data_IF_285852591074
#
_entry.id   IF_285852591074
#
_cell.length_a   1.000
_cell.length_b   1.000
_cell.length_c   1.000
_cell.angle_alpha   90.00
_cell.angle_beta   90.00
_cell.angle_gamma   90.00
#
_symmetry.space_group_name_H-M   'P 1'
#
loop_
_entity.id
_entity.type
_entity.pdbx_description
1 polymer ?
#
# COMPACT_ATOMS: atom_id res chain seq x y z
N UNK A 1 -3.41 -18.84 -6.29
CA UNK A 1 -2.79 -19.12 -7.41
C UNK A 1 -3.86 -20.04 -8.44
N UNK A 2 -3.61 -20.48 -9.53
CA UNK A 2 -4.17 -21.33 -10.46
C UNK A 2 -3.59 -22.30 -10.58
N UNK A 3 -4.10 -23.56 -10.07
CA UNK A 3 -4.21 -25.00 -10.59
C UNK A 3 -5.16 -25.86 -10.96
N UNK A 4 -5.85 -25.84 -11.99
CA UNK A 4 -6.88 -27.07 -12.02
C UNK A 4 -6.56 -28.15 -12.89
N UNK A 5 -6.60 -29.67 -12.52
CA UNK A 5 -6.37 -30.47 -12.99
C UNK A 5 -7.35 -30.71 -13.97
N UNK A 6 -8.76 -29.86 -14.18
CA UNK A 6 -9.88 -30.47 -14.90
C UNK A 6 -10.62 -28.93 -15.90
N UNK A 7 -9.72 -28.12 -16.23
CA UNK A 7 -10.47 -27.72 -17.08
C UNK A 7 -11.67 -26.77 -16.82
N UNK A 8 -12.22 -26.34 -15.95
CA UNK A 8 -13.10 -25.74 -15.34
C UNK A 8 -12.72 -24.47 -14.42
N UNK A 9 -12.97 -22.90 -15.20
CA UNK A 9 -12.54 -21.72 -14.08
C UNK A 9 -13.61 -21.43 -13.40
N UNK A 10 -13.19 -21.88 -11.81
CA UNK A 10 -13.87 -21.69 -11.21
C UNK A 10 -13.24 -20.78 -10.44
N UNK A 11 -14.17 -19.30 -10.06
CA UNK A 11 -13.60 -17.90 -9.50
C UNK A 11 -13.51 -18.59 -8.14
N UNK A 12 -12.67 -18.52 -7.41
CA UNK A 12 -12.08 -18.82 -6.15
C UNK A 12 -12.32 -17.18 -5.77
N UNK A 13 -13.35 -17.34 -4.44
CA UNK A 13 -13.95 -16.29 -3.99
C UNK A 13 -12.60 -15.84 -3.61
N UNK A 14 -12.58 -14.17 -2.96
CA UNK A 14 -11.42 -13.13 -2.38
C UNK A 14 -11.04 -13.52 -1.54
N UNK A 15 -11.69 -14.32 -0.55
CA UNK A 15 -11.75 -14.55 0.94
C UNK A 15 -10.91 -16.03 1.13
N UNK A 16 -10.64 -16.91 -0.17
CA UNK A 16 -9.91 -17.61 0.06
C UNK A 16 -8.67 -17.24 0.24
N UNK A 17 -8.61 -16.67 -0.98
CA UNK A 17 -6.49 -15.89 -1.33
C UNK A 17 -6.36 -15.38 0.56
N UNK A 18 -7.51 -14.45 0.82
CA UNK A 18 -6.89 -13.78 2.06
C UNK A 18 -7.09 -14.83 3.27
N UNK A 19 -7.57 -15.77 3.31
CA UNK A 19 -7.79 -16.40 4.16
C UNK A 19 -5.82 -17.76 4.22
N UNK A 20 -5.15 -17.62 2.83
CA UNK A 20 -4.41 -18.12 2.39
C UNK A 20 -3.09 -17.65 3.28
N UNK A 21 -3.53 -16.47 2.81
CA UNK A 21 -2.47 -15.54 3.02
C UNK A 21 -1.95 -15.07 4.27
N UNK A 22 -3.34 -15.11 5.58
CA UNK A 22 -3.33 -15.05 6.76
C UNK A 22 -2.56 -15.75 6.88
N UNK A 23 -3.09 -17.69 6.89
CA UNK A 23 -2.10 -18.64 7.11
C UNK A 23 -0.67 -18.66 7.13
N UNK A 24 -0.26 -18.14 5.83
CA UNK A 24 1.12 -17.86 5.36
C UNK A 24 1.61 -16.59 6.55
N UNK A 25 0.97 -15.67 7.21
CA UNK A 25 1.48 -14.70 7.51
C UNK A 25 1.65 -15.51 9.33
N UNK A 26 0.47 -16.08 9.58
CA UNK A 26 0.92 -16.31 11.38
C UNK A 26 2.12 -17.60 11.31
N UNK A 27 2.47 -18.50 9.79
CA UNK A 27 3.43 -19.29 10.22
C UNK A 27 4.83 -18.46 10.17
N UNK A 28 5.24 -17.37 9.79
CA UNK A 28 5.80 -16.47 9.11
C UNK A 28 6.69 -16.85 8.23
N UNK A 29 5.65 -16.58 7.32
CA UNK A 29 5.80 -17.45 5.98
C UNK A 29 6.77 -18.55 5.23
N UNK A 30 6.95 -19.08 6.55
CA UNK A 30 7.65 -20.53 6.20
C UNK A 30 8.60 -20.87 4.99
N UNK A 31 8.31 -21.62 4.36
CA UNK A 31 9.40 -21.95 3.10
C UNK A 31 9.11 -20.88 1.91
N UNK A 32 7.57 -19.64 1.88
CA UNK A 32 7.73 -18.59 1.15
C UNK A 32 7.96 -17.37 1.12
N UNK A 33 9.23 -17.35 2.39
CA UNK A 33 9.92 -16.37 2.88
C UNK A 33 11.09 -16.29 1.94
N UNK A 34 12.10 -16.96 1.85
CA UNK A 34 13.16 -17.43 0.40
C UNK A 34 12.62 -17.43 -0.74
N UNK A 35 10.93 -17.62 -1.24
CA UNK A 35 11.19 -17.42 -2.57
C UNK A 35 10.66 -15.72 -2.74
N UNK A 36 9.51 -15.35 -2.26
CA UNK A 36 9.35 -14.17 -2.21
C UNK A 36 10.46 -13.29 -1.93
N UNK A 37 11.45 -13.54 -0.87
CA UNK A 37 12.86 -12.61 -1.29
C UNK A 37 13.97 -12.64 -2.97
N UNK A 38 13.79 -13.78 -3.09
CA UNK A 38 14.28 -14.25 -4.60
C UNK A 38 13.41 -13.41 -5.74
N UNK A 39 12.22 -13.18 -6.00
CA UNK A 39 11.07 -12.84 -6.38
C UNK A 39 12.00 -11.04 -6.30
N UNK A 40 12.15 -10.16 -5.61
CA UNK A 40 12.47 -8.93 -5.18
C UNK A 40 13.21 -8.60 -6.98
N UNK A 41 14.25 -9.57 -7.43
CA UNK A 41 14.63 -9.07 -8.49
C UNK A 41 13.53 -9.01 -10.03
N UNK A 42 12.63 -10.18 -9.39
CA UNK A 42 11.44 -9.84 -10.47
C UNK A 42 10.58 -9.13 -10.45
N UNK A 43 10.09 -8.37 -8.85
CA UNK A 43 9.46 -7.26 -8.79
C UNK A 43 10.08 -5.98 -9.17
N UNK A 44 11.34 -5.48 -9.20
CA UNK A 44 12.26 -4.09 -10.01
C UNK A 44 11.89 -4.08 -11.37
N UNK A 45 11.31 -5.60 -12.17
CA UNK A 45 11.47 -5.31 -13.49
C UNK A 45 9.66 -4.96 -13.73
N UNK A 46 8.67 -5.33 -12.54
CA UNK A 46 7.49 -5.36 -12.58
C UNK A 46 7.33 -3.98 -12.06
N UNK A 47 7.67 -2.92 -11.95
CA UNK A 47 7.38 -2.23 -11.07
C UNK A 47 7.76 -0.74 -12.01
N UNK A 48 8.83 -1.36 -13.74
CA UNK A 48 8.84 -0.35 -14.85
C UNK A 48 8.42 -0.93 -15.51
N UNK A 49 7.61 -1.93 -15.88
CA UNK A 49 6.79 -2.48 -16.86
C UNK A 49 6.51 -1.08 -17.53
N UNK A 50 5.69 -1.17 -19.31
CA UNK A 50 5.33 -0.21 -19.98
C UNK A 50 3.58 -0.71 -19.71
N UNK A 51 3.33 -1.62 -18.92
CA UNK A 51 1.93 -2.27 -18.87
C UNK A 51 1.38 -1.34 -17.49
N UNK A 52 0.83 -0.06 -17.04
CA UNK A 52 0.43 -0.05 -16.16
C UNK A 52 -0.53 -1.05 -15.18
N UNK A 53 -1.43 -1.83 -15.77
CA UNK A 53 -2.04 -3.20 -15.10
C UNK A 53 -0.94 -4.10 -14.42
N UNK A 54 0.19 -4.36 -15.33
CA UNK A 54 1.34 -4.96 -14.54
C UNK A 54 2.41 -4.04 -13.48
N UNK A 55 2.08 -2.77 -14.00
CA UNK A 55 3.16 -2.21 -12.63
C UNK A 55 1.87 -2.64 -11.32
N UNK A 56 0.64 -2.25 -11.51
CA UNK A 56 -0.96 -2.30 -10.46
C UNK A 56 -0.28 -3.50 -9.98
N UNK A 57 -0.44 -5.06 -10.56
CA UNK A 57 -0.40 -6.19 -10.05
C UNK A 57 0.78 -6.76 -9.05
N UNK A 58 1.53 -5.83 -9.01
CA UNK A 58 2.83 -5.19 -8.23
C UNK A 58 2.29 -5.24 -6.69
N UNK A 59 1.66 -4.23 -6.93
CA UNK A 59 1.59 -3.69 -5.15
C UNK A 59 0.82 -4.61 -4.44
N UNK A 60 0.07 -5.92 -4.82
CA UNK A 60 -0.18 -7.34 -3.80
C UNK A 60 0.92 -7.63 -3.25
N UNK A 61 1.88 -8.16 -4.11
CA UNK A 61 2.93 -8.67 -3.75
C UNK A 61 4.38 -7.79 -2.74
N UNK A 62 4.06 -6.97 -3.08
CA UNK A 62 4.87 -5.64 -2.44
C UNK A 62 4.48 -5.83 -1.13
N UNK A 63 2.96 -6.02 -0.88
CA UNK A 63 2.44 -6.08 0.79
C UNK A 63 3.25 -6.84 1.59
N UNK A 64 2.78 -8.31 0.66
CA UNK A 64 3.65 -9.21 1.51
C UNK A 64 5.28 -9.57 1.68
N UNK A 65 5.84 -8.79 0.25
CA UNK A 65 7.46 -8.35 1.05
C UNK A 65 7.39 -7.61 1.64
N UNK A 66 6.60 -6.56 2.49
CA UNK A 66 6.95 -5.56 3.61
C UNK A 66 7.22 -6.43 4.41
N UNK A 67 6.10 -7.57 4.84
CA UNK A 67 5.98 -8.06 6.15
C UNK A 67 7.69 -8.93 6.19
N UNK A 68 8.43 -9.31 5.13
CA UNK A 68 9.75 -9.59 4.90
C UNK A 68 10.80 -9.20 5.13
N UNK A 69 10.88 -8.19 4.27
CA UNK A 69 11.88 -6.73 4.20
C UNK A 69 10.99 -5.60 3.70
N UNK A 70 10.84 -4.95 4.56
CA UNK A 70 10.01 -3.66 4.74
C UNK A 70 11.04 -2.70 4.08
N UNK A 71 12.31 -2.62 4.06
CA UNK A 71 13.37 -1.75 3.45
C UNK A 71 13.25 -2.11 1.80
N UNK A 72 13.23 -3.52 1.20
CA UNK A 72 13.22 -3.74 0.13
C UNK A 72 11.84 -3.23 -0.74
N UNK A 73 10.68 -3.31 -0.37
CA UNK A 73 9.26 -3.09 -0.16
C UNK A 73 9.25 -1.88 -0.82
N UNK A 74 9.61 -0.80 0.29
CA UNK A 74 9.27 0.63 0.73
C UNK A 74 10.27 0.83 -0.56
N UNK A 75 11.65 0.62 -0.99
CA UNK A 75 12.20 0.70 -2.73
C UNK A 75 11.18 1.17 -3.55
N UNK A 76 10.94 -0.06 -3.66
CA UNK A 76 10.24 -0.60 -5.21
C UNK A 76 8.64 0.19 -4.77
N UNK A 77 7.58 -0.03 -3.52
CA UNK A 77 6.70 1.40 -3.80
C UNK A 77 7.21 2.68 -3.77
N UNK A 78 7.99 3.60 -3.64
CA UNK A 78 8.80 4.67 -3.78
C UNK A 78 8.31 5.08 -5.52
N UNK A 79 8.98 4.12 -6.22
CA UNK A 79 8.84 4.21 -7.82
C UNK A 79 7.48 3.77 -8.26
N UNK A 80 6.27 3.31 -7.52
CA UNK A 80 5.13 3.15 -7.73
C UNK A 80 4.15 4.57 -7.43
N UNK A 81 4.59 5.49 -6.05
CA UNK A 81 4.10 6.46 -5.68
C UNK A 81 3.95 8.12 -6.74
N UNK A 82 5.70 7.74 -7.17
CA UNK A 82 5.67 8.62 -8.28
C UNK A 82 5.42 8.19 -9.54
N UNK A 83 5.12 7.16 -9.72
CA UNK A 83 4.18 6.73 -11.27
C UNK A 83 3.61 7.75 -12.11
N UNK A 84 4.04 7.34 -13.67
CA UNK A 84 2.88 8.54 -14.47
C UNK A 84 1.33 7.95 -14.67
N UNK A 85 1.26 6.83 -14.28
CA UNK A 85 -0.31 6.21 -14.20
C UNK A 85 -0.97 6.53 -13.15
N UNK A 86 -2.32 7.64 -12.93
CA UNK A 86 -2.75 8.10 -11.75
C UNK A 86 -3.25 6.29 -11.17
N UNK A 87 -3.75 5.59 -11.13
CA UNK A 87 -4.74 4.54 -11.08
C UNK A 87 -3.09 3.58 -10.60
N UNK A 88 -2.17 3.73 -10.89
CA UNK A 88 -0.71 3.08 -10.15
C UNK A 88 -0.52 3.76 -8.77
N UNK A 89 -0.47 4.75 -9.00
CA UNK A 89 -0.49 6.11 -8.37
C UNK A 89 -1.26 5.79 -6.82
N UNK A 90 -2.44 5.07 -7.14
CA UNK A 90 -3.45 4.92 -6.24
C UNK A 90 -3.14 3.88 -5.52
N UNK A 91 -2.58 2.75 -6.43
CA UNK A 91 -2.53 1.62 -5.99
C UNK A 91 -1.64 1.25 -5.17
N UNK A 92 -0.14 2.03 -5.61
CA UNK A 92 0.90 2.68 -4.68
C UNK A 92 0.79 2.50 -2.82
N UNK A 93 -0.34 2.74 -2.56
CA UNK A 93 -0.81 3.43 -0.82
C UNK A 93 -1.17 1.96 -0.06
N UNK A 94 -1.43 0.50 -1.27
CA UNK A 94 -1.74 -0.49 -0.32
C UNK A 94 -0.45 -1.24 0.26
N UNK A 95 0.21 -0.96 -0.34
CA UNK A 95 1.79 -2.01 0.43
C UNK A 95 2.52 -0.66 1.20
N UNK A 96 1.77 0.81 1.08
CA UNK A 96 2.77 2.07 1.69
C UNK A 96 1.66 1.67 3.04
N UNK A 97 0.55 1.30 2.81
CA UNK A 97 -0.06 0.98 4.28
C UNK A 97 0.42 -0.05 5.28
N UNK A 98 0.53 -1.20 4.35
CA UNK A 98 1.17 -2.19 5.34
C UNK A 98 2.96 -1.67 5.83
N UNK A 99 3.59 -1.16 5.11
CA UNK A 99 4.96 -0.84 5.77
C UNK A 99 4.60 0.06 6.78
N UNK A 100 3.51 1.30 6.62
CA UNK A 100 3.23 1.98 8.02
C UNK A 100 3.01 1.50 9.06
N UNK A 101 1.94 0.36 9.03
CA UNK A 101 1.75 -0.69 9.87
C UNK A 101 2.34 -1.23 10.52
N UNK A 102 3.58 -1.81 9.79
CA UNK A 102 4.77 -2.38 10.37
C UNK A 102 5.97 -1.82 10.97
N UNK A 103 6.33 -0.18 10.18
CA UNK A 103 7.66 0.58 10.63
C UNK A 103 6.78 1.63 9.99
N UNK A 104 6.17 2.75 10.74
CA UNK A 104 5.85 4.30 10.93
C UNK A 104 7.48 4.80 10.59
N UNK A 105 8.15 4.62 11.36
CA UNK A 105 9.50 5.18 11.28
C UNK A 105 9.90 5.76 9.84
N UNK A 106 10.01 4.59 9.27
CA UNK A 106 10.44 4.45 7.80
C UNK A 106 9.69 4.97 6.79
N UNK A 107 8.29 5.62 6.52
CA UNK A 107 7.57 6.17 6.28
C UNK A 107 7.35 7.34 6.50
N UNK A 108 7.50 7.76 8.19
CA UNK A 108 7.27 9.18 8.31
C UNK A 108 7.53 10.16 7.50
N UNK A 109 8.75 10.47 6.77
CA UNK A 109 8.91 11.75 6.40
C UNK A 109 8.82 11.76 5.04
N UNK A 110 8.78 10.54 4.53
CA UNK A 110 7.71 10.20 3.50
C UNK A 110 6.41 10.81 3.56
N UNK A 111 5.75 10.19 4.37
CA UNK A 111 4.08 10.78 4.18
C UNK A 111 4.38 12.44 4.43
N UNK A 112 4.78 12.71 5.65
CA UNK A 112 5.09 14.47 5.77
C UNK A 112 5.08 14.95 4.67
N UNK A 113 6.47 14.92 4.17
CA UNK A 113 6.32 15.34 2.73
C UNK A 113 5.15 14.91 1.46
N UNK A 114 4.91 13.78 1.12
CA UNK A 114 3.51 13.78 0.15
C UNK A 114 2.39 14.85 0.55
N UNK A 115 2.40 14.80 1.86
CA UNK A 115 1.09 15.25 2.63
C UNK A 115 1.26 16.66 2.18
N UNK A 116 2.28 17.62 2.27
CA UNK A 116 2.98 18.90 1.54
C UNK A 116 2.79 19.35 0.15
N UNK A 117 3.92 18.28 -0.44
CA UNK A 117 3.83 18.81 -1.32
C UNK A 117 3.75 17.60 -2.93
N UNK A 118 2.71 16.94 -2.23
CA UNK A 118 2.22 15.58 -2.95
C UNK A 118 1.21 16.15 -4.08
N UNK A 119 0.81 15.61 -5.64
CA UNK A 119 -0.08 15.84 -5.91
C UNK A 119 -1.54 15.45 -5.05
N UNK A 120 -2.59 15.75 -5.72
CA UNK A 120 -4.09 15.91 -5.35
C UNK A 120 -4.27 14.18 -4.60
N UNK A 121 -3.83 13.30 -5.94
CA UNK A 121 -3.61 11.83 -5.60
C UNK A 121 -3.06 11.52 -4.49
N UNK A 122 -2.16 11.77 -4.29
CA UNK A 122 -0.94 11.46 -3.39
C UNK A 122 -1.24 12.41 -1.86
N UNK A 123 -2.21 13.15 -1.77
CA UNK A 123 -2.67 13.69 -0.42
C UNK A 123 -3.77 13.31 -0.24
N UNK A 124 -4.90 13.03 -1.26
CA UNK A 124 -6.18 12.11 -0.99
C UNK A 124 -5.47 10.55 0.15
N UNK A 125 -4.79 10.08 -0.54
CA UNK A 125 -4.22 8.70 -0.39
C UNK A 125 -3.81 8.83 0.98
N UNK A 126 -2.82 9.59 1.64
CA UNK A 126 -2.27 10.33 2.93
C UNK A 126 -3.73 10.16 3.40
N UNK A 127 -4.57 11.12 3.47
CA UNK A 127 -5.84 10.99 4.09
C UNK A 127 -6.63 9.64 4.32
N UNK A 128 -6.80 8.58 3.54
CA UNK A 128 -7.43 7.34 3.22
C UNK A 128 -6.23 6.42 4.36
N UNK A 129 -5.07 6.35 4.45
CA UNK A 129 -3.95 5.74 5.19
C UNK A 129 -4.16 6.24 6.56
N UNK A 130 -4.66 7.39 6.78
CA UNK A 130 -4.28 8.20 7.87
C UNK A 130 -6.11 7.67 8.78
N UNK A 131 -6.92 7.67 7.73
CA UNK A 131 -8.09 6.65 8.12
C UNK A 131 -8.51 5.59 8.77
N UNK A 132 -7.50 4.66 8.14
CA UNK A 132 -7.22 3.43 8.77
C UNK A 132 -6.64 3.06 9.60
N UNK A 133 -5.41 3.72 10.04
CA UNK A 133 -4.40 3.62 11.07
C UNK A 133 -4.26 4.33 11.84
N UNK A 134 -5.09 6.24 11.56
CA UNK A 134 -4.82 7.23 12.84
C UNK A 134 -5.90 7.00 13.96
N UNK A 135 -5.97 5.96 14.16
CA UNK A 135 -7.04 5.86 15.46
C UNK A 135 -5.83 5.12 16.24
N UNK A 136 -5.06 4.10 15.64
CA UNK A 136 -3.76 3.70 16.35
C UNK A 136 -3.00 4.56 16.60
N UNK A 137 -2.67 5.49 16.35
CA UNK A 137 -1.61 6.79 15.88
C UNK A 137 -2.02 7.93 16.03
N UNK A 138 -3.17 9.00 16.48
CA UNK A 138 -3.50 9.73 16.37
C UNK A 138 -2.64 11.37 16.73
N UNK A 139 -1.60 11.24 17.45
CA UNK A 139 -0.92 12.04 17.54
C UNK A 139 -0.18 12.18 16.38
N UNK A 140 0.48 11.47 15.44
CA UNK A 140 1.29 11.43 14.00
C UNK A 140 -0.15 11.66 13.00
N UNK A 141 -1.23 11.29 12.92
CA UNK A 141 -2.24 11.13 11.92
C UNK A 141 -2.99 12.82 12.33
N UNK A 142 -3.36 13.31 13.45
CA UNK A 142 -4.56 14.32 13.21
C UNK A 142 -3.05 15.92 12.75
N UNK A 143 -1.66 16.05 12.89
CA UNK A 143 -0.73 17.18 12.92
C UNK A 143 -1.25 17.19 10.99
N UNK A 144 -0.81 16.34 10.10
CA UNK A 144 -1.30 15.91 9.03
C UNK A 144 -2.82 16.30 8.62
N UNK A 145 -3.16 15.52 8.94
CA UNK A 145 -4.92 15.55 8.81
C UNK A 145 -5.45 17.43 8.81
N UNK A 146 -5.49 17.64 9.94
CA UNK A 146 -5.74 19.26 10.15
C UNK A 146 -4.85 20.24 9.19
N UNK A 147 -4.10 19.74 8.25
CA UNK A 147 -3.37 20.33 7.32
C UNK A 147 -4.05 20.45 5.81
N UNK A 148 -4.25 18.96 5.63
CA UNK A 148 -4.86 18.28 4.36
C UNK A 148 -6.87 18.96 4.20
N UNK A 149 -7.25 19.52 5.78
CA UNK A 149 -8.59 19.99 5.46
C UNK A 149 -8.62 21.30 5.53
N UNK A 150 -7.03 21.81 5.58
CA UNK A 150 -7.52 23.42 4.74
C UNK A 150 -7.13 22.86 3.45
N UNK A 151 -6.75 22.21 2.90
CA UNK A 151 -6.99 21.98 1.38
C UNK A 151 -7.99 22.87 0.32
N UNK A 152 -7.69 23.56 -0.24
CA UNK A 152 -8.74 23.69 -1.11
C UNK A 152 -9.35 23.00 -2.50
N UNK A 153 -8.53 21.84 -2.88
CA UNK A 153 -9.08 20.66 -3.62
C UNK A 153 -10.15 20.06 -2.42
N UNK A 154 -11.20 19.61 -3.29
CA UNK A 154 -12.43 19.21 -2.73
C UNK A 154 -11.94 17.31 -2.36
N UNK A 155 -11.53 16.93 -3.20
CA UNK A 155 -11.25 15.48 -2.81
C UNK A 155 -10.58 15.16 -1.82
N UNK A 156 -9.51 16.47 -1.10
CA UNK A 156 -8.04 15.88 -0.60
C UNK A 156 -9.18 16.73 0.88
N UNK A 157 -9.36 17.54 1.03
CA UNK A 157 -10.29 18.06 2.51
C UNK A 157 -11.46 17.09 2.69
N UNK A 158 -12.16 16.62 1.84
CA UNK A 158 -13.24 15.63 2.12
C UNK A 158 -12.52 14.33 2.64
N UNK A 159 -11.54 13.52 1.94
CA UNK A 159 -11.25 12.48 2.22
C UNK A 159 -10.26 12.65 3.72
N UNK A 160 -9.35 13.75 4.04
CA UNK A 160 -9.19 14.66 5.27
C UNK A 160 -10.17 14.32 6.53
N UNK A 161 -11.47 15.35 5.90
CA UNK A 161 -12.46 15.04 7.39
C UNK A 161 -13.05 14.06 7.55
N UNK A 162 -13.43 12.83 6.33
CA UNK A 162 -14.16 11.94 6.78
C UNK A 162 -12.52 10.93 7.52
N UNK A 163 -11.41 11.48 7.51
CA UNK A 163 -10.25 10.29 8.30
C UNK A 163 -10.08 11.23 9.66
N UNK A 164 -10.32 12.12 10.10
CA UNK A 164 -10.30 12.88 11.12
C UNK A 164 -11.51 12.35 12.17
N UNK A 165 -12.38 12.23 11.55
CA UNK A 165 -13.74 11.61 12.14
C UNK A 165 -13.69 10.27 12.50
N UNK A 166 -12.31 9.62 11.93
CA UNK A 166 -12.70 8.13 12.25
C UNK A 166 -11.71 7.97 13.52
N UNK A 167 -10.90 9.03 14.19
CA UNK A 167 -9.66 9.18 14.70
C UNK A 167 -10.39 9.71 16.30
N UNK A 168 -11.58 10.63 16.22
CA UNK A 168 -11.82 11.57 17.34
C UNK A 168 -13.64 10.59 17.86
#
# INVERSE_FOLDING_TARGET
>A
HYITTDEKVGFIHQDYYEGVIQEIRKNDYGPYKEDLLLLYHFFKNLVGDEDPYIRFAVTRPLCELAHIDTSKALALVLRLIDDIDPFVQECAIFPLKEITKIDYSKVKDLIENLSISGGVVAKQQIAFLFKEIGPQRPGDALPILEKLVRERTSLVWRAAAYAVGTIG
#
